data_IF_474449693758
#
_entry.id   IF_474449693758
#
_cell.length_a   1.000
_cell.length_b   1.000
_cell.length_c   1.000
_cell.angle_alpha   90.00
_cell.angle_beta   90.00
_cell.angle_gamma   90.00
#
_symmetry.space_group_name_H-M   'P 1'
#
loop_
_entity.id
_entity.type
_entity.pdbx_description
1 polymer ?
#
# COMPACT_ATOMS: atom_id res chain seq x y z
N UNK A 1 7.60 22.21 0.20
CA UNK A 1 8.17 20.97 0.94
C UNK A 1 7.02 20.28 1.73
N UNK A 2 6.60 19.01 0.84
CA UNK A 2 5.94 18.20 1.57
C UNK A 2 6.82 17.39 2.57
N UNK A 3 6.99 17.34 3.61
CA UNK A 3 7.46 16.31 4.27
C UNK A 3 6.44 15.20 4.70
N UNK A 4 6.75 14.19 4.78
CA UNK A 4 6.15 12.80 5.01
C UNK A 4 6.05 13.10 6.67
N UNK A 5 4.53 13.63 7.45
CA UNK A 5 4.43 13.79 8.81
C UNK A 5 4.20 12.26 9.36
N UNK A 6 4.75 12.12 10.74
CA UNK A 6 4.70 10.95 11.98
C UNK A 6 3.15 10.58 11.60
N UNK A 7 2.28 10.99 11.69
CA UNK A 7 0.59 10.67 11.25
C UNK A 7 0.78 10.12 9.89
N UNK A 8 0.93 10.93 8.69
CA UNK A 8 0.85 10.01 7.60
C UNK A 8 1.47 8.79 7.82
N UNK A 9 2.65 8.55 8.34
CA UNK A 9 3.53 7.86 8.80
C UNK A 9 2.61 6.37 9.14
N UNK A 10 2.02 6.65 10.53
CA UNK A 10 1.49 5.73 11.14
C UNK A 10 0.04 5.43 10.26
N UNK A 11 -0.33 6.27 9.56
CA UNK A 11 -1.86 6.40 8.85
C UNK A 11 -1.32 4.85 7.52
N UNK A 12 -0.44 5.43 6.86
CA UNK A 12 -0.09 4.07 6.16
C UNK A 12 0.23 3.18 6.24
N UNK A 13 1.05 2.73 7.39
CA UNK A 13 1.30 1.89 8.17
C UNK A 13 0.57 0.44 8.61
N UNK A 14 -0.81 1.53 8.59
CA UNK A 14 -2.37 0.49 9.35
C UNK A 14 -3.18 0.14 7.98
N UNK A 15 -2.98 1.25 7.33
CA UNK A 15 -3.60 0.62 5.46
C UNK A 15 -2.90 -0.37 5.07
N UNK A 16 -1.14 -0.44 4.93
CA UNK A 16 -0.53 -1.38 4.53
C UNK A 16 -0.91 -2.87 5.21
N UNK A 17 -1.12 -2.90 6.75
CA UNK A 17 -1.46 -3.93 7.20
C UNK A 17 -2.49 -4.33 7.04
N UNK A 18 -3.51 -3.59 6.87
CA UNK A 18 -5.11 -3.95 6.60
C UNK A 18 -4.80 -4.58 5.56
N UNK A 19 -4.34 -4.08 4.25
CA UNK A 19 -3.80 -4.51 2.97
C UNK A 19 -3.66 -5.64 3.21
N UNK A 20 -2.21 -6.31 3.40
CA UNK A 20 -1.94 -7.55 3.98
C UNK A 20 -2.51 -8.40 4.19
N UNK A 21 -3.68 -8.11 5.37
CA UNK A 21 -4.27 -9.08 6.31
C UNK A 21 -5.67 -9.59 5.13
N UNK A 22 -6.19 -8.67 4.73
CA UNK A 22 -6.83 -8.60 3.14
C UNK A 22 -6.60 -9.54 2.00
N UNK A 23 -5.02 -10.01 1.39
CA UNK A 23 -4.73 -10.01 0.66
C UNK A 23 -4.47 -11.68 1.38
N UNK A 24 -3.75 -11.71 2.52
CA UNK A 24 -3.95 -13.08 3.27
C UNK A 24 -5.39 -13.75 3.19
N UNK A 25 -6.03 -13.21 3.84
CA UNK A 25 -7.90 -13.52 3.86
C UNK A 25 -7.51 -14.30 2.13
N UNK A 26 -8.09 -13.46 1.71
CA UNK A 26 -8.09 -13.93 0.30
C UNK A 26 -7.57 -15.16 -0.05
N UNK A 27 -6.77 -14.87 -0.11
CA UNK A 27 -5.45 -16.20 -0.40
C UNK A 27 -5.83 -17.76 0.29
N UNK A 28 -6.14 -17.36 1.71
CA UNK A 28 -6.94 -18.40 2.32
C UNK A 28 -8.21 -19.02 1.65
N UNK A 29 -9.30 -17.59 1.32
CA UNK A 29 -10.31 -18.07 1.11
C UNK A 29 -10.77 -18.85 -0.23
N UNK A 30 -9.39 -18.68 -1.54
CA UNK A 30 -9.45 -19.26 -2.76
C UNK A 30 -8.97 -20.52 -2.78
N UNK A 31 -7.66 -20.61 -2.11
CA UNK A 31 -7.20 -21.75 -1.33
C UNK A 31 -8.16 -23.06 -1.06
N UNK A 32 -9.52 -22.28 0.10
CA UNK A 32 -10.64 -23.20 -0.09
C UNK A 32 -12.06 -23.36 -1.16
N UNK A 33 -11.85 -22.64 -2.11
CA UNK A 33 -12.23 -22.47 -3.17
C UNK A 33 -13.34 -21.95 -3.12
N UNK A 34 -13.37 -20.61 -2.04
CA UNK A 34 -14.56 -19.43 -2.07
C UNK A 34 -13.81 -18.68 -2.51
N UNK A 35 -14.61 -18.05 -3.48
CA UNK A 35 -14.12 -16.63 -4.80
C UNK A 35 -15.16 -15.65 -3.93
N UNK A 36 -14.73 -14.55 -3.51
CA UNK A 36 -15.50 -13.31 -2.91
C UNK A 36 -15.45 -12.29 -4.09
N UNK A 37 -17.03 -12.63 -4.66
CA UNK A 37 -16.43 -10.71 -5.97
C UNK A 37 -16.23 -9.53 -5.23
N UNK A 38 -15.28 -9.13 -5.73
CA UNK A 38 -14.81 -7.73 -4.83
C UNK A 38 -13.83 -7.43 -4.03
N UNK A 39 -13.65 -8.05 -3.50
CA UNK A 39 -12.11 -8.62 -2.33
C UNK A 39 -11.07 -7.29 -3.18
N UNK A 40 -11.39 -7.83 -4.46
CA UNK A 40 -10.02 -7.38 -5.38
C UNK A 40 -10.06 -5.65 -5.57
N UNK A 41 -11.30 -5.06 -5.76
CA UNK A 41 -11.87 -4.41 -5.76
C UNK A 41 -11.87 -3.05 -3.94
N UNK A 42 -11.37 -3.91 -3.13
CA UNK A 42 -11.23 -3.60 -1.68
C UNK A 42 -9.76 -3.48 -1.72
N UNK A 43 -9.05 -4.29 -1.89
CA UNK A 43 -7.58 -4.27 -1.83
C UNK A 43 -6.94 -2.79 -2.86
N UNK A 44 -7.25 -2.73 -4.17
CA UNK A 44 -7.32 -1.80 -4.85
C UNK A 44 -7.78 -0.28 -4.32
N UNK A 45 -8.72 -0.05 -3.80
CA UNK A 45 -9.70 1.24 -2.93
C UNK A 45 -8.06 1.16 -1.43
N UNK A 46 -8.03 0.00 -1.01
CA UNK A 46 -7.00 0.60 0.12
C UNK A 46 -5.24 0.92 0.01
N UNK A 47 -4.75 0.45 -1.14
CA UNK A 47 -3.74 0.87 -2.19
C UNK A 47 -3.78 2.44 -2.58
N UNK A 48 -5.19 2.74 -3.20
CA UNK A 48 -4.72 4.20 -3.39
C UNK A 48 -5.43 5.10 -2.09
N UNK A 49 -5.68 4.78 -1.45
CA UNK A 49 -5.76 5.33 0.20
C UNK A 49 -4.57 5.39 0.18
N UNK A 50 -3.40 4.59 0.60
CA UNK A 50 -1.95 4.75 0.95
C UNK A 50 -1.43 5.37 0.20
N UNK A 51 -1.31 6.02 -1.02
CA UNK A 51 -1.34 7.07 -1.93
C UNK A 51 -1.74 8.61 -1.86
N UNK A 52 -3.19 8.16 -1.26
CA UNK A 52 -3.60 9.81 -0.81
C UNK A 52 -2.76 10.16 0.18
N UNK A 53 -2.81 8.93 1.47
CA UNK A 53 -1.91 9.68 2.61
C UNK A 53 -0.65 10.02 2.58
N UNK A 54 0.35 9.50 2.11
CA UNK A 54 1.28 9.97 1.32
C UNK A 54 1.31 10.79 0.94
N UNK A 55 0.70 11.54 0.00
CA UNK A 55 0.46 12.78 -1.24
C UNK A 55 1.55 11.97 -1.95
N UNK A 56 1.26 10.55 -3.10
CA UNK A 56 1.52 10.38 -3.71
C UNK A 56 1.04 10.61 -4.94
N UNK A 57 1.11 11.49 -6.42
CA UNK A 57 0.03 11.35 -7.87
C UNK A 57 -0.15 9.66 -8.20
N UNK A 58 -0.73 9.17 -8.17
CA UNK A 58 -1.61 7.54 -8.53
C UNK A 58 -1.29 7.41 -10.15
N UNK A 59 -0.86 8.66 -10.35
CA UNK A 59 -0.93 8.78 -12.23
C UNK A 59 0.46 8.08 -12.66
N UNK A 60 2.06 8.21 -11.43
CA UNK A 60 3.19 7.74 -11.72
C UNK A 60 2.81 6.19 -10.51
N UNK A 61 2.11 5.82 -10.41
CA UNK A 61 2.13 4.33 -8.98
C UNK A 61 2.62 3.08 -9.67
N UNK A 62 2.70 2.76 -11.11
CA UNK A 62 3.03 1.86 -11.31
C UNK A 62 4.27 0.97 -11.06
N UNK A 63 5.07 1.56 -10.93
CA UNK A 63 6.79 1.28 -9.75
C UNK A 63 6.18 1.16 -8.20
N UNK A 64 4.87 1.82 -7.73
CA UNK A 64 4.59 1.60 -6.19
C UNK A 64 3.89 0.82 -5.93
N UNK A 65 3.11 0.34 -6.72
CA UNK A 65 2.30 -0.79 -6.72
C UNK A 65 2.74 -1.71 -6.41
N UNK A 66 3.76 -1.84 -7.36
CA UNK A 66 4.56 -3.31 -6.94
C UNK A 66 5.65 -3.65 -5.28
N UNK A 67 5.56 -2.38 -5.22
CA UNK A 67 5.84 -2.09 -3.47
C UNK A 67 4.62 -3.15 -2.66
N UNK A 68 3.78 -2.09 -2.91
CA UNK A 68 3.17 -2.09 -1.75
C UNK A 68 2.15 -3.77 -2.19
N UNK A 69 2.43 -4.30 -3.12
CA UNK A 69 2.23 -5.91 -3.01
C UNK A 69 3.57 -6.60 -2.51
N UNK A 70 4.56 -5.92 -2.91
CA UNK A 70 5.42 -7.25 -2.14
C UNK A 70 5.57 -6.66 0.02
N UNK A 71 5.12 -5.92 0.13
CA UNK A 71 4.53 -5.78 1.63
C UNK A 71 3.26 -6.33 2.09
N UNK A 72 2.20 -6.31 0.62
CA UNK A 72 1.13 -7.95 1.54
C UNK A 72 1.09 -8.83 0.97
N UNK A 73 1.69 -9.61 0.14
CA UNK A 73 2.64 -10.48 -0.01
C UNK A 73 3.93 -11.20 1.42
N UNK A 74 4.62 -10.17 1.93
CA UNK A 74 4.96 -10.27 3.35
C UNK A 74 6.59 -10.16 2.43
N UNK A 75 6.99 -10.84 1.58
CA UNK A 75 8.20 -10.10 1.63
C UNK A 75 9.29 -9.27 1.25
N UNK A 76 8.40 -8.05 1.30
CA UNK A 76 9.12 -6.70 2.28
C UNK A 76 8.32 -6.62 3.52
N UNK A 77 9.20 -5.60 4.94
CA UNK A 77 8.30 -5.52 5.96
C UNK A 77 7.72 -4.56 5.45
N UNK A 78 6.54 -4.18 6.22
CA UNK A 78 5.85 -2.85 6.31
C UNK A 78 6.39 -1.21 6.27
N UNK A 79 7.90 -1.25 7.51
CA UNK A 79 8.36 -0.15 7.80
C UNK A 79 9.32 0.62 6.55
N UNK A 80 9.54 -0.91 5.77
CA UNK A 80 10.86 -0.72 5.08
C UNK A 80 9.51 -0.25 3.56
N UNK A 81 8.57 -0.42 3.17
CA UNK A 81 7.38 -0.14 2.30
C UNK A 81 7.48 0.88 2.71
N UNK A 82 6.71 2.13 3.61
CA UNK A 82 6.85 3.12 4.21
C UNK A 82 8.05 3.83 3.56
N UNK A 83 9.21 3.61 4.35
CA UNK A 83 10.44 4.23 4.20
C UNK A 83 10.39 5.00 2.53
N UNK A 84 10.40 3.10 1.81
CA UNK A 84 10.60 3.60 0.33
C UNK A 84 9.84 4.49 -0.32
N UNK A 85 8.44 4.25 0.26
CA UNK A 85 7.18 5.17 -0.58
C UNK A 85 6.85 6.61 0.04
N UNK A 86 7.89 7.07 1.08
CA UNK A 86 7.92 8.40 1.51
C UNK A 86 9.03 8.90 0.76
N UNK A 87 10.17 8.28 0.52
CA UNK A 87 11.19 8.59 -0.34
C UNK A 87 10.90 9.09 -2.08
N UNK A 88 9.59 8.44 -1.84
CA UNK A 88 9.00 8.90 -3.89
C UNK A 88 8.55 10.56 -3.29
N UNK A 89 7.70 10.40 -2.35
CA UNK A 89 7.49 11.62 -1.88
C UNK A 89 8.11 12.68 -2.26
N UNK A 90 9.58 12.24 -0.89
CA UNK A 90 10.38 13.01 -1.02
C UNK A 90 11.16 13.99 -2.42
N UNK A 91 10.93 13.41 -3.72
CA UNK A 91 11.56 13.14 -5.12
C UNK A 91 10.61 14.19 -5.58
N UNK A 92 9.24 13.74 -6.21
CA UNK A 92 8.27 14.41 -6.24
C UNK A 92 8.01 15.64 -6.28
N UNK A 93 8.51 15.83 -4.77
CA UNK A 93 8.55 17.33 -4.18
C UNK A 93 9.67 18.37 -4.73
N UNK A 94 10.38 17.52 -5.47
CA UNK A 94 12.23 18.33 -6.09
C UNK A 94 12.15 18.78 -7.73
N UNK A 95 10.79 18.36 -8.03
CA UNK A 95 10.81 19.04 -9.26
C UNK A 95 9.61 20.07 -9.72
#
# INVERSE_FOLDING_TARGET
MGVVTDVQRLAATRLLELARDLFQQNAALEAAGITINGLTSAWDRVVMAVFDVLGIDSTDAGSLCMVICECADGSLEIITCIDVLTEQVGLTAKE
#
